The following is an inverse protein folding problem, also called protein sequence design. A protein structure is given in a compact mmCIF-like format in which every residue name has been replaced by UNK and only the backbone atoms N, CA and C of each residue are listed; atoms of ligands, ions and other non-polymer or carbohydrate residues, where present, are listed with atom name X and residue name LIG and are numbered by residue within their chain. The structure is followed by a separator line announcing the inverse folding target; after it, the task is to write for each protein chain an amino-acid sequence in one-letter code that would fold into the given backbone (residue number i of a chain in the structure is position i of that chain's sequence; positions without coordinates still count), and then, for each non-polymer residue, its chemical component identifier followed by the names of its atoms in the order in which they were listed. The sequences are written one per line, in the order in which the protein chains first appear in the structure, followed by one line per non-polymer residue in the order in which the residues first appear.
data_IF_060503600828
#
_entry.id   IF_060503600828
#
_cell.length_a   1.000
_cell.length_b   1.000
_cell.length_c   1.000
_cell.angle_alpha   90.00
_cell.angle_beta   90.00
_cell.angle_gamma   90.00
#
_symmetry.space_group_name_H-M   'P 1'
#
loop_
_entity.id
_entity.type
_entity.pdbx_description
1 polymer ?
#
# COMPACT_ATOMS: atom_id res chain seq x y z
N UNK A 1 -16.15 -20.63 -7.99
CA UNK A 1 -16.94 -19.76 -8.09
C UNK A 1 -18.60 -19.96 -8.26
N UNK A 2 -19.08 -20.66 -7.09
CA UNK A 2 -20.95 -20.70 -7.48
C UNK A 2 -21.71 -19.54 -7.93
N UNK A 3 -22.25 -19.89 -9.59
CA UNK A 3 -22.54 -18.78 -10.62
C UNK A 3 -24.02 -18.64 -10.03
N UNK A 4 -24.70 -19.43 -9.56
CA UNK A 4 -26.05 -18.78 -8.77
C UNK A 4 -26.24 -17.51 -8.56
N UNK A 5 -25.70 -17.16 -7.80
CA UNK A 5 -25.95 -15.44 -7.75
C UNK A 5 -25.37 -14.53 -9.16
N UNK A 6 -25.12 -14.76 -10.06
CA UNK A 6 -24.57 -14.24 -11.19
C UNK A 6 -26.32 -14.41 -12.33
N UNK A 7 -26.25 -15.65 -12.22
CA UNK A 7 -27.30 -15.69 -12.56
C UNK A 7 -28.59 -14.85 -12.39
N UNK A 8 -28.81 -15.09 -11.09
CA UNK A 8 -30.04 -14.21 -10.29
C UNK A 8 -29.52 -12.98 -10.81
N UNK A 9 -28.35 -12.20 -10.40
CA UNK A 9 -28.32 -10.71 -10.80
C UNK A 9 -29.00 -10.71 -12.45
N UNK A 10 -28.13 -11.57 -13.65
CA UNK A 10 -28.39 -10.64 -14.90
C UNK A 10 -29.88 -11.21 -15.22
N UNK A 11 -30.86 -12.01 -14.48
CA UNK A 11 -32.32 -12.09 -14.83
C UNK A 11 -33.00 -11.08 -14.11
N UNK A 12 -32.43 -10.67 -12.73
CA UNK A 12 -33.37 -9.38 -11.95
C UNK A 12 -33.14 -8.05 -12.51
N UNK A 13 -31.41 -7.77 -13.51
CA UNK A 13 -31.30 -6.52 -14.24
C UNK A 13 -33.01 -6.41 -16.00
N UNK A 14 -32.64 -7.76 -16.02
CA UNK A 14 -33.85 -7.58 -17.44
C UNK A 14 -34.85 -7.31 -17.33
N UNK A 15 -35.55 -7.67 -15.71
CA UNK A 15 -36.24 -8.21 -15.23
C UNK A 15 -37.07 -6.51 -15.11
N UNK A 16 -35.86 -5.39 -14.26
CA UNK A 16 -36.10 -4.36 -13.40
C UNK A 16 -36.10 -3.33 -15.11
N UNK A 17 -35.08 -4.02 -16.13
CA UNK A 17 -35.30 -2.60 -17.21
C UNK A 17 -36.54 -2.48 -18.11
N UNK A 18 -37.20 -3.63 -17.79
CA UNK A 18 -38.96 -3.85 -18.50
C UNK A 18 -39.55 -2.51 -17.83
N UNK A 19 -39.21 -2.44 -16.63
CA UNK A 19 -39.81 -0.93 -15.89
C UNK A 19 -39.51 0.69 -16.77
N UNK A 20 -40.21 1.44 -17.38
CA UNK A 20 -40.02 2.55 -17.73
C UNK A 20 -39.75 3.51 -16.64
N UNK A 21 -39.89 2.99 -15.09
CA UNK A 21 -40.08 4.00 -14.33
C UNK A 21 -39.18 3.52 -13.59
N UNK A 22 -37.89 2.49 -13.90
CA UNK A 22 -36.78 2.04 -13.13
C UNK A 22 -35.61 3.00 -12.67
N UNK A 23 -35.50 2.88 -11.13
CA UNK A 23 -34.87 3.91 -10.83
C UNK A 23 -33.06 3.58 -11.36
N UNK A 24 -31.83 4.42 -10.91
CA UNK A 24 -31.01 3.82 -11.23
C UNK A 24 -30.36 2.56 -10.13
N UNK A 25 -29.85 1.66 -11.23
CA UNK A 25 -29.59 0.19 -10.70
C UNK A 25 -27.99 0.12 -10.18
N UNK A 26 -27.69 -0.62 -9.49
CA UNK A 26 -26.25 -0.96 -8.69
C UNK A 26 -25.65 -2.13 -9.33
N UNK A 27 -24.73 -2.34 -9.43
CA UNK A 27 -23.90 -3.90 -10.10
C UNK A 27 -24.68 -4.54 -11.09
N UNK A 28 -25.68 -3.67 -11.78
CA UNK A 28 -26.27 -3.87 -13.06
C UNK A 28 -25.86 -5.40 -13.97
N UNK A 29 -26.44 -6.36 -13.80
CA UNK A 29 -25.80 -7.68 -14.67
C UNK A 29 -25.74 -7.74 -15.59
N UNK A 30 -24.82 -7.99 -17.16
CA UNK A 30 -24.86 -7.89 -18.47
C UNK A 30 -23.97 -9.27 -18.88
N UNK A 31 -24.48 -9.94 -19.37
CA UNK A 31 -24.10 -11.09 -20.64
C UNK A 31 -23.76 -10.90 -22.25
N UNK A 32 -22.53 -11.07 -22.67
CA UNK A 32 -22.74 -11.57 -24.43
C UNK A 32 -21.53 -12.03 -24.38
N UNK A 33 -21.83 -13.40 -25.50
CA UNK A 33 -20.91 -14.03 -26.04
C UNK A 33 -20.15 -15.11 -24.54
N UNK A 34 -20.55 -15.07 -23.12
CA UNK A 34 -20.07 -16.10 -22.24
C UNK A 34 -19.06 -15.21 -21.59
N UNK A 35 -19.09 -13.53 -21.84
CA UNK A 35 -18.62 -12.74 -21.14
C UNK A 35 -19.15 -12.03 -20.21
N UNK A 36 -19.59 -12.13 -18.66
CA UNK A 36 -20.29 -11.18 -17.72
C UNK A 36 -19.44 -10.28 -17.46
N UNK A 37 -20.11 -8.88 -17.40
CA UNK A 37 -19.71 -8.04 -16.24
C UNK A 37 -20.98 -7.27 -15.48
N UNK A 38 -20.35 -6.60 -14.08
CA UNK A 38 -21.65 -6.21 -13.20
C UNK A 38 -21.46 -4.26 -13.49
N UNK A 39 -22.17 -3.39 -13.79
CA UNK A 39 -22.09 -2.16 -13.78
C UNK A 39 -22.00 -1.84 -12.88
N UNK A 40 -21.40 -0.64 -12.15
CA UNK A 40 -21.40 0.30 -10.91
C UNK A 40 -22.62 1.07 -10.50
N UNK A 41 -22.87 1.76 -11.88
CA UNK A 41 -24.41 2.05 -11.56
C UNK A 41 -24.69 2.06 -13.18
N UNK A 42 -26.02 2.05 -13.17
CA UNK A 42 -26.82 2.03 -14.93
C UNK A 42 -28.02 3.38 -14.23
N UNK A 43 -27.88 4.32 -15.03
CA UNK A 43 -29.46 4.81 -15.23
C UNK A 43 -29.94 4.56 -16.26
N UNK A 44 -31.41 4.18 -15.73
CA UNK A 44 -32.24 3.71 -17.18
C UNK A 44 -32.39 4.90 -18.03
N UNK A 45 -32.61 4.87 -18.70
CA UNK A 45 -33.33 6.04 -19.97
C UNK A 45 -34.07 5.93 -21.13
N UNK A 46 -35.23 6.13 -21.65
CA UNK A 46 -36.75 5.32 -22.45
C UNK A 46 -35.92 4.27 -23.22
N UNK A 47 -34.98 4.81 -24.28
CA UNK A 47 -34.57 3.86 -25.37
C UNK A 47 -33.09 3.51 -25.08
N UNK A 48 -32.17 4.24 -24.18
CA UNK A 48 -30.73 3.88 -24.40
C UNK A 48 -30.50 4.28 -22.15
N UNK A 49 -28.98 3.60 -22.09
CA UNK A 49 -28.35 3.34 -20.56
C UNK A 49 -27.49 4.54 -20.56
N UNK A 50 -27.51 5.42 -19.57
CA UNK A 50 -26.05 5.75 -18.86
C UNK A 50 -25.01 4.60 -18.19
N UNK A 51 -24.01 4.47 -18.73
CA UNK A 51 -23.01 3.64 -17.29
C UNK A 51 -22.03 4.77 -16.76
N UNK A 52 -22.27 4.19 -15.43
CA UNK A 52 -20.99 5.08 -14.79
C UNK A 52 -20.12 4.59 -13.97
N UNK A 53 -18.97 3.95 -13.95
CA UNK A 53 -17.53 2.72 -13.01
C UNK A 53 -16.69 4.09 -12.49
N UNK A 54 -17.55 3.41 -11.19
CA UNK A 54 -16.69 4.26 -10.18
C UNK A 54 -15.43 4.10 -9.92
N UNK A 55 -14.41 4.57 -9.74
CA UNK A 55 -13.01 4.28 -9.47
C UNK A 55 -12.70 5.09 -8.03
N UNK A 56 -11.94 4.42 -7.00
CA UNK A 56 -11.19 4.50 -5.58
C UNK A 56 -9.81 4.90 -6.14
N UNK A 57 -10.14 6.06 -7.22
CA UNK A 57 -8.90 6.81 -7.35
C UNK A 57 -8.70 8.23 -7.71
N UNK A 58 -7.71 9.00 -7.53
CA UNK A 58 -7.92 10.21 -7.93
C UNK A 58 -7.44 11.23 -9.09
N UNK A 59 -7.17 9.54 -10.18
CA UNK A 59 -6.92 9.61 -11.37
C UNK A 59 -7.07 8.82 -12.52
N UNK A 60 -7.57 8.91 -13.58
CA UNK A 60 -7.84 7.77 -14.89
C UNK A 60 -6.35 7.20 -14.64
N UNK A 61 -7.03 5.53 -15.43
CA UNK A 61 -5.84 5.02 -16.05
C UNK A 61 -6.15 4.25 -16.91
N UNK A 62 -5.10 3.80 -18.02
CA UNK A 62 -5.45 3.04 -18.95
C UNK A 62 -6.38 1.88 -18.59
N UNK A 63 -6.02 1.50 -17.61
CA UNK A 63 -6.61 -0.02 -16.97
C UNK A 63 -8.49 0.41 -16.85
N UNK A 64 -8.78 1.42 -15.95
CA UNK A 64 -10.21 2.10 -16.41
C UNK A 64 -10.77 1.96 -17.59
N UNK A 65 -10.22 2.60 -18.91
CA UNK A 65 -10.47 2.91 -20.31
C UNK A 65 -11.16 1.45 -20.55
N UNK A 66 -10.14 0.38 -20.15
CA UNK A 66 -10.43 -0.87 -20.70
C UNK A 66 -11.18 -1.81 -19.97
N UNK A 67 -11.62 -1.48 -18.58
CA UNK A 67 -13.00 -2.48 -17.93
C UNK A 67 -13.76 -1.11 -18.61
N UNK A 68 -14.22 0.02 -19.01
CA UNK A 68 -15.49 0.23 -19.28
C UNK A 68 -15.26 0.01 -21.05
N UNK A 69 -14.72 -0.18 -21.85
CA UNK A 69 -14.55 -1.23 -23.11
C UNK A 69 -15.34 -2.01 -23.01
N UNK A 70 -14.95 -3.33 -22.16
CA UNK A 70 -15.32 -4.59 -22.30
C UNK A 70 -16.99 -4.57 -21.63
N UNK A 71 -17.62 -3.42 -20.63
CA UNK A 71 -18.43 -3.33 -20.65
C UNK A 71 -19.64 -2.70 -21.09
N UNK A 72 -18.94 -1.84 -21.99
CA UNK A 72 -19.51 -0.91 -23.34
C UNK A 72 -20.02 -1.91 -24.04
N UNK A 73 -18.63 -2.71 -24.75
CA UNK A 73 -19.01 -4.29 -25.86
C UNK A 73 -20.32 -5.23 -25.12
N UNK A 74 -20.24 -5.12 -23.86
CA UNK A 74 -20.95 -6.47 -23.17
C UNK A 74 -22.25 -5.91 -23.44
N UNK A 75 -22.44 -4.95 -22.66
CA UNK A 75 -24.20 -4.35 -22.59
C UNK A 75 -24.44 -3.68 -23.95
N UNK A 76 -23.66 -3.41 -24.89
CA UNK A 76 -23.96 -3.14 -26.28
C UNK A 76 -24.70 -4.32 -27.10
N UNK A 77 -23.75 -5.66 -27.37
CA UNK A 77 -23.57 -7.17 -27.03
C UNK A 77 -24.82 -8.15 -26.71
N UNK A 78 -25.48 -6.93 -25.35
CA UNK A 78 -26.73 -7.66 -24.67
C UNK A 78 -28.00 -6.77 -25.45
N UNK A 79 -27.64 -5.80 -26.02
CA UNK A 79 -28.79 -5.22 -26.88
C UNK A 79 -29.44 -3.89 -26.79
N UNK A 80 -28.66 -3.42 -25.93
CA UNK A 80 -28.44 -2.25 -25.03
C UNK A 80 -28.14 -1.14 -26.16
N UNK A 81 -28.30 0.26 -25.79
CA UNK A 81 -28.16 0.86 -26.52
C UNK A 81 -27.22 2.09 -25.49
N UNK A 82 -26.10 2.52 -25.54
CA UNK A 82 -25.59 3.69 -24.13
C UNK A 82 -25.37 4.79 -25.02
N UNK A 83 -25.93 5.68 -24.53
CA UNK A 83 -25.58 7.14 -24.73
C UNK A 83 -24.59 7.54 -23.83
N UNK A 84 -24.22 7.34 -22.92
CA UNK A 84 -23.03 7.74 -22.13
C UNK A 84 -21.68 6.51 -21.62
N UNK A 85 -20.96 6.35 -21.42
CA UNK A 85 -20.03 5.86 -20.80
C UNK A 85 -19.06 6.43 -19.66
N UNK A 86 -19.44 6.64 -18.11
CA UNK A 86 -18.35 7.68 -17.79
C UNK A 86 -17.66 7.03 -16.50
N UNK A 87 -16.28 7.38 -16.52
CA UNK A 87 -15.89 7.18 -15.24
C UNK A 87 -15.78 8.13 -14.28
N UNK A 88 -15.97 7.91 -13.16
CA UNK A 88 -16.53 9.09 -11.95
C UNK A 88 -15.14 8.30 -11.59
N UNK A 89 -14.24 9.56 -10.68
CA UNK A 89 -13.30 9.23 -9.71
C UNK A 89 -12.92 10.28 -8.29
N UNK A 90 -12.16 10.16 -7.60
CA UNK A 90 -12.34 10.65 -6.50
C UNK A 90 -11.27 12.52 -6.97
N UNK A 91 -11.94 13.21 -6.50
CA UNK A 91 -11.25 14.37 -6.48
C UNK A 91 -10.70 15.15 -5.03
N UNK A 92 -9.23 14.65 -5.43
CA UNK A 92 -8.30 15.04 -4.46
C UNK A 92 -8.25 16.83 -4.04
N UNK A 93 -8.70 17.52 -5.21
CA UNK A 93 -8.76 18.64 -4.57
C UNK A 93 -10.13 19.43 -3.56
N UNK A 94 -11.01 18.20 -3.37
CA UNK A 94 -12.20 18.01 -2.45
C UNK A 94 -11.34 18.23 -0.83
N UNK A 95 -12.35 19.31 -0.23
CA UNK A 95 -12.03 19.31 1.20
C UNK A 95 -13.06 19.41 1.99
N UNK A 96 -13.30 18.08 2.64
CA UNK A 96 -14.74 17.90 3.46
C UNK A 96 -14.92 19.26 4.61
N UNK A 97 -16.23 19.62 4.14
CA UNK A 97 -16.90 20.55 5.09
C UNK A 97 -17.40 19.91 6.52
N UNK A 98 -17.74 18.87 6.77
CA UNK A 98 -18.26 18.37 7.53
C UNK A 98 -19.81 17.85 7.35
N UNK A 99 -20.69 17.91 8.20
CA UNK A 99 -21.87 17.80 8.00
C UNK A 99 -22.68 16.82 7.18
N UNK A 100 -22.01 15.83 7.01
CA UNK A 100 -22.09 14.54 5.70
C UNK A 100 -22.02 15.38 3.90
N UNK A 101 -22.08 16.74 4.11
CA UNK A 101 -21.98 17.38 2.69
C UNK A 101 -20.55 16.50 1.78
N UNK A 102 -20.83 16.00 1.21
CA UNK A 102 -19.63 15.37 -0.33
C UNK A 102 -20.20 15.73 -1.33
N UNK A 103 -20.57 17.12 -1.48
CA UNK A 103 -21.28 17.74 -2.81
C UNK A 103 -19.73 17.86 -3.48
N UNK A 104 -19.00 17.42 -4.70
CA UNK A 104 -17.94 17.78 -4.94
C UNK A 104 -16.73 16.67 -5.14
N UNK A 105 -17.03 15.49 -4.28
CA UNK A 105 -16.31 14.67 -4.04
C UNK A 105 -15.77 14.07 -5.12
N UNK A 106 -16.60 13.59 -6.12
CA UNK A 106 -16.58 12.94 -7.08
C UNK A 106 -16.55 14.01 -8.56
N UNK A 107 -15.51 13.55 -9.84
CA UNK A 107 -15.48 14.14 -10.99
C UNK A 107 -16.00 12.91 -11.81
N UNK A 108 -16.83 13.01 -12.88
CA UNK A 108 -17.52 12.68 -13.51
C UNK A 108 -16.68 13.00 -14.81
N UNK A 109 -16.11 11.88 -15.80
CA UNK A 109 -15.84 12.05 -16.89
C UNK A 109 -16.13 11.34 -18.07
N UNK A 110 -16.93 12.12 -18.93
CA UNK A 110 -17.28 10.78 -20.33
C UNK A 110 -15.96 10.46 -21.05
N UNK A 111 -16.18 9.05 -20.97
CA UNK A 111 -14.92 8.38 -21.61
C UNK A 111 -15.23 7.45 -22.97
N UNK A 112 -16.61 7.94 -23.68
CA UNK A 112 -17.21 7.12 -25.04
C UNK A 112 -16.40 7.31 -26.16
N UNK A 113 -15.42 8.25 -26.22
CA UNK A 113 -14.50 8.86 -27.40
C UNK A 113 -13.25 7.91 -26.83
N UNK A 114 -12.74 8.14 -25.85
CA UNK A 114 -11.47 7.31 -25.14
C UNK A 114 -11.22 5.74 -25.14
N UNK A 115 -12.40 5.76 -25.06
CA UNK A 115 -12.30 3.52 -25.26
C UNK A 115 -12.54 3.35 -26.53
N UNK A 116 -12.52 4.29 -27.68
CA UNK A 116 -12.97 3.80 -29.09
C UNK A 116 -11.88 2.46 -29.87
N UNK A 117 -10.69 2.92 -29.45
CA UNK A 117 -9.60 2.58 -29.32
C UNK A 117 -9.76 0.88 -29.45
N UNK A 118 -9.80 1.04 -27.98
CA UNK A 118 -10.28 -0.35 -26.66
C UNK A 118 -11.15 -1.08 -27.14
N UNK A 119 -12.52 -0.51 -27.79
CA UNK A 119 -14.02 -1.10 -28.15
C UNK A 119 -13.26 -1.98 -28.96
N UNK A 120 -12.43 -1.69 -29.97
CA UNK A 120 -12.33 -2.55 -31.57
C UNK A 120 -11.32 -4.01 -30.99
N UNK A 121 -10.63 -3.79 -30.04
CA UNK A 121 -9.93 -4.93 -29.62
C UNK A 121 -10.49 -5.52 -28.48
N UNK A 122 -11.38 -5.34 -27.88
CA UNK A 122 -11.86 -5.86 -26.83
C UNK A 122 -12.68 -7.41 -27.30
N UNK A 123 -13.38 -8.04 -28.87
CA UNK A 123 -13.51 -8.51 -29.01
C UNK A 123 -12.74 -9.90 -29.69
N UNK A 124 -11.26 -9.34 -29.92
CA UNK A 124 -9.60 -9.85 -30.12
C UNK A 124 -9.23 -10.72 -28.59
N UNK A 125 -9.21 -9.58 -27.77
CA UNK A 125 -9.42 -9.59 -26.21
C UNK A 125 -9.75 -11.11 -25.96
N UNK A 126 -10.87 -11.12 -25.93
CA UNK A 126 -12.34 -12.23 -25.47
C UNK A 126 -11.90 -13.67 -25.98
N UNK A 127 -11.65 -13.44 -27.85
CA UNK A 127 -11.38 -15.03 -28.20
C UNK A 127 -9.86 -15.16 -27.84
N UNK A 128 -8.91 -14.48 -27.30
CA UNK A 128 -7.76 -14.24 -27.22
C UNK A 128 -7.50 -15.57 -25.52
N UNK A 129 -8.25 -14.89 -25.09
CA UNK A 129 -8.82 -15.30 -23.63
C UNK A 129 -9.30 -16.37 -23.31
N UNK A 130 -10.46 -16.35 -24.22
CA UNK A 130 -10.92 -17.79 -24.12
C UNK A 130 -10.39 -18.99 -25.01
N UNK A 131 -9.53 -18.96 -25.85
CA UNK A 131 -8.36 -19.64 -26.57
C UNK A 131 -7.46 -20.18 -25.54
N UNK A 132 -6.65 -19.13 -24.83
CA UNK A 132 -5.92 -19.31 -23.38
C UNK A 132 -6.70 -20.74 -22.87
N UNK A 133 -7.44 -20.26 -22.25
CA UNK A 133 -8.57 -20.66 -20.67
C UNK A 133 -8.83 -22.11 -21.54
N UNK A 134 -8.95 -22.63 -22.80
CA UNK A 134 -9.01 -23.94 -23.59
C UNK A 134 -7.72 -25.29 -23.20
N UNK A 135 -6.41 -24.35 -23.19
CA UNK A 135 -5.21 -24.80 -23.25
C UNK A 135 -4.57 -25.10 -21.78
N UNK A 136 -3.67 -25.91 -21.69
CA UNK A 136 -2.52 -26.10 -20.24
C UNK A 136 -1.87 -24.23 -20.18
N UNK A 137 -1.68 -24.57 -18.49
CA UNK A 137 -0.79 -23.37 -18.28
C UNK A 137 -0.03 -22.82 -18.99
N UNK A 138 0.40 -21.71 -19.60
CA UNK A 138 0.73 -20.82 -20.17
C UNK A 138 2.54 -20.97 -19.88
N UNK A 139 3.43 -21.39 -20.79
CA UNK A 139 4.51 -21.40 -20.74
C UNK A 139 5.45 -19.61 -20.21
N UNK A 140 4.67 -18.97 -19.24
CA UNK A 140 5.71 -17.42 -19.33
C UNK A 140 6.24 -17.82 -17.66
N UNK A 141 8.13 -17.56 -18.04
CA UNK A 141 8.56 -17.16 -17.11
C UNK A 141 8.41 -15.95 -16.35
N UNK A 142 8.54 -16.06 -14.75
CA UNK A 142 8.05 -14.68 -13.75
C UNK A 142 8.91 -13.55 -14.29
N UNK A 143 8.23 -12.45 -14.20
CA UNK A 143 8.45 -11.34 -15.02
C UNK A 143 7.75 -9.53 -14.26
N UNK A 144 8.32 -9.24 -14.94
CA UNK A 144 7.09 -7.26 -14.76
C UNK A 144 6.00 -7.40 -14.43
N UNK A 145 5.28 -8.60 -15.07
CA UNK A 145 3.75 -8.79 -15.73
C UNK A 145 3.28 -9.27 -14.21
N UNK A 146 4.18 -9.83 -13.54
CA UNK A 146 3.74 -10.46 -12.12
C UNK A 146 3.16 -9.20 -11.15
N UNK A 147 3.74 -7.71 -11.71
CA UNK A 147 3.22 -6.85 -10.48
C UNK A 147 2.74 -5.59 -11.04
N UNK A 148 2.52 -5.72 -12.59
CA UNK A 148 2.12 -4.83 -13.28
C UNK A 148 0.63 -5.04 -14.47
N UNK A 149 -0.20 -4.47 -14.08
CA UNK A 149 -0.59 -3.14 -13.75
C UNK A 149 -0.82 -3.87 -12.10
N UNK A 150 -0.90 -4.34 -11.50
CA UNK A 150 -1.52 -5.14 -10.44
C UNK A 150 -0.97 -5.81 -10.27
N UNK A 151 -0.44 -6.85 -8.40
CA UNK A 151 0.23 -7.86 -7.95
C UNK A 151 -0.70 -9.23 -8.76
N UNK A 152 0.04 -10.25 -9.55
CA UNK A 152 -0.64 -11.37 -9.88
C UNK A 152 -1.44 -12.02 -8.59
N UNK A 153 -2.27 -12.66 -8.78
CA UNK A 153 -2.40 -13.94 -7.69
C UNK A 153 -2.49 -14.98 -7.77
N UNK A 154 -1.34 -15.00 -8.93
CA UNK A 154 -1.17 -16.89 -8.99
C UNK A 154 0.62 -16.41 -8.49
N UNK A 155 1.11 -15.29 -8.46
CA UNK A 155 2.67 -15.00 -7.90
C UNK A 155 3.12 -16.36 -6.89
N UNK A 156 2.29 -16.61 -6.08
CA UNK A 156 3.10 -17.82 -4.59
C UNK A 156 3.41 -19.01 -5.36
N UNK A 157 2.15 -19.18 -6.93
CA UNK A 157 2.28 -20.78 -7.34
C UNK A 157 3.49 -20.65 -8.07
N UNK A 158 3.69 -19.30 -9.22
CA UNK A 158 4.99 -18.94 -10.17
C UNK A 158 6.21 -18.75 -9.37
N UNK A 159 6.36 -18.71 -8.30
CA UNK A 159 7.47 -18.14 -7.48
C UNK A 159 7.96 -19.17 -6.55
N UNK A 160 7.45 -20.77 -6.04
CA UNK A 160 7.39 -21.77 -5.68
C UNK A 160 8.83 -22.34 -6.83
N UNK A 161 8.64 -22.38 -8.20
CA UNK A 161 9.06 -22.92 -8.98
C UNK A 161 10.55 -22.19 -9.00
N UNK A 162 11.18 -20.77 -8.62
CA UNK A 162 12.08 -20.04 -8.54
C UNK A 162 12.92 -20.46 -7.54
N UNK A 163 13.10 -21.59 -7.05
CA UNK A 163 14.49 -22.16 -6.05
C UNK A 163 14.70 -21.35 -4.88
N UNK A 164 15.46 -21.54 -4.10
CA UNK A 164 15.96 -21.07 -3.03
C UNK A 164 16.80 -19.75 -2.65
N UNK A 165 17.26 -18.99 -4.10
CA UNK A 165 18.06 -17.80 -4.17
C UNK A 165 17.36 -17.00 -5.41
N UNK A 166 16.34 -17.11 -6.01
CA UNK A 166 16.39 -16.17 -7.28
C UNK A 166 16.65 -15.25 -7.69
N UNK A 167 16.82 -14.95 -8.75
CA UNK A 167 17.67 -13.69 -9.27
C UNK A 167 16.34 -12.17 -9.00
N UNK A 168 15.10 -12.93 -9.15
CA UNK A 168 14.06 -11.84 -8.03
C UNK A 168 14.57 -11.25 -6.82
N UNK A 169 15.44 -11.54 -6.49
CA UNK A 169 15.46 -11.06 -4.91
C UNK A 169 16.89 -9.95 -5.22
N UNK A 170 17.13 -9.81 -6.39
CA UNK A 170 18.62 -8.96 -6.79
C UNK A 170 17.92 -7.18 -6.70
N UNK A 171 17.54 -6.74 -5.99
CA UNK A 171 16.89 -4.97 -5.90
C UNK A 171 17.20 -4.35 -7.31
N UNK A 172 15.79 -3.84 -8.01
CA UNK A 172 15.48 -3.26 -9.01
C UNK A 172 16.70 -3.56 -10.25
N UNK A 173 16.73 -4.66 -10.14
CA UNK A 173 17.43 -5.22 -11.87
C UNK A 173 16.68 -4.73 -12.80
N UNK A 174 15.90 -4.30 -12.99
CA UNK A 174 14.97 -3.80 -14.31
C UNK A 174 15.51 -4.88 -15.65
N UNK A 175 15.95 -4.29 -16.39
CA UNK A 175 16.32 -4.84 -17.56
C UNK A 175 17.34 -6.21 -17.41
N UNK A 176 18.48 -5.98 -16.86
CA UNK A 176 19.02 -6.82 -16.57
C UNK A 176 18.64 -8.63 -15.92
N UNK A 177 17.19 -8.86 -15.10
CA UNK A 177 16.77 -9.42 -15.02
C UNK A 177 16.27 -10.30 -16.60
N UNK A 178 16.00 -9.67 -17.16
CA UNK A 178 15.60 -10.54 -18.34
C UNK A 178 16.28 -11.04 -19.39
N UNK A 179 17.42 -10.41 -19.21
CA UNK A 179 19.29 -10.83 -20.05
C UNK A 179 19.54 -12.47 -19.24
N UNK A 180 19.82 -11.95 -17.89
CA UNK A 180 19.78 -13.12 -16.83
C UNK A 180 19.08 -14.03 -16.90
N UNK A 181 17.87 -14.33 -17.19
CA UNK A 181 16.81 -15.09 -17.36
C UNK A 181 16.97 -16.00 -18.92
N UNK A 182 16.99 -14.94 -19.97
CA UNK A 182 17.36 -15.79 -21.32
C UNK A 182 18.77 -16.23 -21.05
N UNK A 183 19.87 -16.02 -20.57
CA UNK A 183 20.84 -16.75 -20.52
C UNK A 183 21.27 -17.99 -19.58
N UNK A 184 19.91 -18.20 -19.31
CA UNK A 184 19.84 -19.16 -18.16
C UNK A 184 20.02 -19.00 -16.95
N UNK A 185 20.33 -17.56 -15.97
CA UNK A 185 20.69 -17.74 -14.73
C UNK A 185 19.42 -17.09 -13.77
N UNK A 186 18.68 -17.99 -13.32
CA UNK A 186 18.04 -18.23 -12.42
C UNK A 186 18.61 -18.33 -10.83
N UNK A 187 19.45 -18.59 -10.29
CA UNK A 187 19.86 -18.32 -9.14
C UNK A 187 21.49 -17.29 -8.86
N UNK A 188 20.99 -16.55 -7.54
CA UNK A 188 21.83 -15.56 -8.11
C UNK A 188 23.42 -15.91 -7.53
N UNK A 189 23.38 -17.26 -7.17
CA UNK A 189 24.88 -17.76 -6.59
C UNK A 189 25.57 -18.46 -8.37
N UNK A 190 24.91 -18.20 -9.02
CA UNK A 190 25.65 -18.78 -10.50
C UNK A 190 25.67 -17.56 -11.45
N UNK A 191 25.52 -15.98 -10.85
CA UNK A 191 25.48 -15.05 -11.75
C UNK A 191 27.05 -14.86 -11.94
N UNK A 192 27.64 -14.63 -12.95
CA UNK A 192 28.99 -14.40 -13.27
C UNK A 192 29.64 -13.32 -12.90
N UNK A 193 30.25 -12.51 -11.99
CA UNK A 193 30.52 -11.59 -11.48
C UNK A 193 30.69 -10.21 -12.40
N UNK A 194 30.93 -10.48 -13.35
CA UNK A 194 31.51 -9.65 -14.66
C UNK A 194 29.70 -9.17 -14.90
N UNK A 195 28.96 -9.77 -14.83
CA UNK A 195 27.02 -9.23 -14.83
C UNK A 195 26.88 -8.04 -14.29
N UNK A 196 27.50 -8.29 -12.93
CA UNK A 196 26.69 -7.30 -11.31
C UNK A 196 27.79 -6.04 -11.45
N UNK A 197 27.36 -5.04 -12.72
CA UNK A 197 28.43 -3.69 -12.18
C UNK A 197 28.16 -3.04 -11.19
N UNK A 198 26.86 -2.83 -10.79
CA UNK A 198 26.13 -2.35 -9.67
C UNK A 198 26.92 -3.01 -8.18
N UNK A 199 27.44 -1.91 -7.37
CA UNK A 199 28.11 -2.23 -6.10
C UNK A 199 27.31 -3.47 -5.34
N UNK A 200 25.31 -2.82 -5.31
CA UNK A 200 24.68 -3.32 -4.46
C UNK A 200 24.17 -4.71 -4.91
N UNK A 201 24.25 -5.28 -6.24
CA UNK A 201 23.72 -6.29 -6.68
C UNK A 201 25.49 -7.14 -6.44
N UNK A 202 26.21 -6.97 -6.87
CA UNK A 202 27.73 -7.36 -6.31
C UNK A 202 27.89 -7.58 -4.93
N UNK A 203 27.82 -6.81 -3.96
CA UNK A 203 27.35 -7.14 -2.52
C UNK A 203 25.92 -8.54 -2.19
N UNK A 204 25.25 -8.09 -2.77
CA UNK A 204 24.04 -9.20 -2.32
C UNK A 204 24.35 -10.20 -2.98
N UNK A 205 24.53 -10.31 -4.26
CA UNK A 205 25.71 -11.79 -4.62
C UNK A 205 26.74 -12.39 -3.84
N UNK A 206 27.59 -11.64 -3.54
CA UNK A 206 28.54 -11.90 -2.97
C UNK A 206 28.51 -12.54 -1.23
N UNK A 207 26.96 -12.03 -0.68
CA UNK A 207 26.67 -12.24 0.66
C UNK A 207 25.88 -13.40 0.54
N UNK A 208 24.99 -13.69 -0.40
CA UNK A 208 24.61 -14.82 -0.18
C UNK A 208 24.83 -16.52 -1.15
N UNK A 209 26.11 -15.64 -1.87
CA UNK A 209 27.06 -16.25 -2.26
C UNK A 209 27.84 -17.23 -1.17
N UNK A 210 28.16 -16.80 -0.57
CA UNK A 210 29.10 -16.84 0.56
C UNK A 210 28.58 -17.50 1.82
N UNK A 211 26.94 -16.97 1.97
CA UNK A 211 26.78 -17.59 3.51
C UNK A 211 26.84 -15.99 4.19
N UNK A 212 27.41 -15.11 4.25
CA UNK A 212 28.33 -14.88 5.46
C UNK A 212 27.65 -13.40 5.38
N UNK A 213 27.50 -13.20 6.44
CA UNK A 213 26.78 -11.49 6.64
C UNK A 213 28.02 -10.57 6.08
N UNK A 214 27.65 -9.15 6.00
CA UNK A 214 28.84 -8.22 6.04
C UNK A 214 27.76 -7.34 7.01
N UNK A 215 28.95 -6.62 7.92
CA UNK A 215 28.71 -5.54 8.88
C UNK A 215 29.94 -4.72 8.38
N UNK A 216 30.03 -3.68 7.94
CA UNK A 216 30.95 -2.99 8.36
C UNK A 216 31.39 -1.93 9.33
N UNK A 217 32.34 -1.87 9.70
CA UNK A 217 32.41 -1.10 11.38
C UNK A 217 32.35 0.52 11.06
N UNK A 218 32.36 0.95 10.14
CA UNK A 218 32.12 2.36 10.03
C UNK A 218 30.35 2.56 10.28
N UNK A 219 30.12 1.24 10.63
CA UNK A 219 28.00 1.97 11.12
C UNK A 219 28.58 2.18 12.43
N UNK A 220 29.16 1.72 13.10
CA UNK A 220 29.62 2.03 14.79
C UNK A 220 29.98 3.29 14.91
N UNK A 221 30.94 4.08 13.97
CA UNK A 221 31.39 5.38 13.93
C UNK A 221 30.23 6.56 13.78
N UNK A 222 29.65 6.03 12.54
CA UNK A 222 28.89 6.86 11.91
C UNK A 222 27.46 6.79 13.44
N UNK A 223 26.76 5.65 13.88
CA UNK A 223 26.39 5.99 15.01
C UNK A 223 26.53 6.46 16.27
N UNK A 224 28.03 6.77 16.25
CA UNK A 224 28.34 7.32 17.89
C UNK A 224 28.69 8.79 17.36
N UNK A 225 28.27 9.32 16.34
CA UNK A 225 28.19 10.70 15.92
C UNK A 225 27.00 11.17 16.56
N UNK A 226 25.72 10.19 17.31
CA UNK A 226 24.55 10.69 17.44
C UNK A 226 24.64 10.85 18.98
N UNK A 227 24.42 12.08 19.62
CA UNK A 227 24.23 11.93 20.86
C UNK A 227 22.86 11.16 21.88
N UNK A 228 23.46 11.50 22.87
CA UNK A 228 22.55 10.94 24.14
C UNK A 228 21.64 12.60 24.62
N UNK A 229 20.41 12.21 24.57
CA UNK A 229 19.49 11.31 24.46
C UNK A 229 19.00 10.94 23.32
N UNK A 230 18.41 9.83 22.71
CA UNK A 230 18.31 9.62 21.51
C UNK A 230 16.95 8.81 21.44
N UNK A 231 16.13 9.50 20.21
CA UNK A 231 14.30 9.33 20.73
C UNK A 231 14.15 8.49 19.29
N UNK A 232 13.76 7.19 19.63
CA UNK A 232 13.65 6.03 18.29
C UNK A 232 11.90 6.37 18.29
N UNK A 233 11.48 7.12 17.16
CA UNK A 233 10.21 7.23 16.68
C UNK A 233 9.15 6.49 15.98
N UNK A 234 7.95 6.20 15.83
CA UNK A 234 7.63 5.51 14.40
C UNK A 234 5.75 5.95 14.74
N UNK A 235 5.25 6.38 13.36
CA UNK A 235 3.85 6.80 13.41
C UNK A 235 2.91 5.89 12.52
N UNK A 236 1.71 5.89 13.02
CA UNK A 236 0.73 5.00 12.38
C UNK A 236 -0.07 6.14 11.77
N UNK A 237 -0.75 6.09 10.40
CA UNK A 237 -1.35 7.03 10.07
C UNK A 237 -2.68 6.33 9.43
N UNK A 238 -3.59 6.90 9.48
CA UNK A 238 -4.76 6.40 8.41
C UNK A 238 -4.88 7.63 6.69
N UNK A 239 -5.75 7.02 5.98
CA UNK A 239 -6.01 7.88 4.81
C UNK A 239 -7.83 7.51 4.63
N UNK A 240 -8.38 7.91 4.50
CA UNK A 240 -9.78 7.76 3.44
C UNK A 240 -10.01 8.28 2.41
N UNK A 241 -10.96 7.82 1.46
CA UNK A 241 -10.66 8.01 0.55
C UNK A 241 -12.27 8.76 0.54
N UNK A 242 -13.07 8.96 1.17
CA UNK A 242 -14.18 9.65 1.72
C UNK A 242 -13.74 10.06 3.10
N UNK A 243 -13.17 11.81 3.15
CA UNK A 243 -12.72 12.34 4.37
C UNK A 243 -13.94 11.86 5.55
N UNK A 244 -13.62 11.74 7.02
CA UNK A 244 -15.16 11.67 7.67
C UNK A 244 -14.80 12.95 8.56
N UNK A 245 -13.76 13.59 8.64
CA UNK A 245 -13.08 14.73 9.53
C UNK A 245 -13.17 16.15 8.83
N UNK A 246 -13.99 17.36 9.58
CA UNK A 246 -13.76 18.51 8.58
C UNK A 246 -12.10 19.06 8.38
N UNK A 247 -12.20 19.65 7.21
CA UNK A 247 -10.91 20.38 6.73
C UNK A 247 -10.07 19.21 6.35
N UNK A 248 -9.86 17.88 5.70
CA UNK A 248 -9.16 16.71 5.39
C UNK A 248 -9.75 16.78 4.15
N UNK A 249 -8.76 16.06 3.63
CA UNK A 249 -9.03 16.06 1.77
C UNK A 249 -8.63 14.14 1.75
N UNK A 250 -9.53 13.71 0.33
CA UNK A 250 -9.74 12.56 0.39
C UNK A 250 -7.84 11.85 -0.14
N UNK A 251 -7.51 10.57 0.68
CA UNK A 251 -6.06 9.97 0.77
C UNK A 251 -4.84 10.98 1.39
N UNK A 252 -5.64 11.67 1.81
CA UNK A 252 -4.89 12.37 3.11
C UNK A 252 -4.27 11.56 3.96
N UNK A 253 -3.20 11.75 3.90
CA UNK A 253 -2.40 10.63 5.48
C UNK A 253 -2.45 11.35 6.72
N UNK A 254 -3.32 10.98 7.44
CA UNK A 254 -3.36 11.79 8.98
C UNK A 254 -3.01 10.63 10.35
N UNK A 255 -1.85 11.47 10.95
CA UNK A 255 -1.31 10.53 11.75
C UNK A 255 -2.55 10.74 13.05
N UNK A 256 -2.80 9.13 13.50
CA UNK A 256 -3.27 9.05 14.61
C UNK A 256 -2.91 8.11 15.82
N UNK A 257 -1.61 7.65 15.29
CA UNK A 257 -0.81 6.73 17.09
C UNK A 257 0.72 7.42 16.63
N UNK A 258 1.56 7.51 17.71
CA UNK A 258 2.54 7.07 17.60
C UNK A 258 3.30 6.48 18.73
N UNK A 259 4.49 5.59 19.00
CA UNK A 259 5.56 5.45 19.84
C UNK A 259 7.04 6.11 20.06
N UNK A 260 7.26 5.92 20.78
CA UNK A 260 8.84 6.44 21.05
C UNK A 260 9.15 5.89 22.25
N UNK A 261 10.77 5.33 22.20
CA UNK A 261 11.29 5.06 23.19
C UNK A 261 12.64 5.85 22.72
N UNK A 262 12.91 6.65 24.52
CA UNK A 262 13.70 7.62 24.74
C UNK A 262 15.25 7.03 25.33
N UNK A 263 15.98 6.77 24.85
CA UNK A 263 17.56 6.49 25.29
C UNK A 263 18.38 7.45 25.96
N UNK A 264 18.19 7.79 27.41
CA UNK A 264 18.71 8.92 28.19
C UNK A 264 20.17 8.52 28.25
N UNK A 265 20.57 6.90 28.27
CA UNK A 265 21.88 6.91 27.96
C UNK A 265 22.17 5.38 27.61
N UNK A 266 23.40 4.62 27.05
CA UNK A 266 23.24 3.24 26.45
C UNK A 266 22.50 2.44 27.70
N UNK A 267 21.17 1.32 27.03
CA UNK A 267 20.84 0.78 27.79
C UNK A 267 19.49 0.96 28.85
N UNK A 268 19.49 2.81 28.65
CA UNK A 268 18.45 2.84 30.00
C UNK A 268 17.65 3.92 29.16
N UNK A 269 16.09 2.66 28.86
CA UNK A 269 15.18 3.64 28.57
C UNK A 269 13.53 4.00 29.03
N UNK A 270 13.30 4.58 28.47
CA UNK A 270 11.78 5.04 28.70
C UNK A 270 11.25 5.36 27.47
N UNK A 271 9.98 4.73 27.58
CA UNK A 271 8.50 4.61 26.40
C UNK A 271 7.38 5.37 26.44
N UNK A 272 7.26 6.25 25.60
CA UNK A 272 6.03 7.21 25.90
C UNK A 272 5.37 6.71 24.11
N UNK A 273 4.52 6.68 24.44
CA UNK A 273 3.09 6.41 23.43
C UNK A 273 2.27 7.29 22.96
N UNK A 274 1.09 7.41 22.28
CA UNK A 274 -0.33 8.19 21.87
C UNK A 274 -1.08 7.31 20.96
N UNK A 275 -2.02 7.19 21.54
CA UNK A 275 -3.39 6.82 20.68
C UNK A 275 -4.75 6.79 20.84
N UNK A 276 -5.34 8.28 20.05
CA UNK A 276 -6.78 8.24 20.00
C UNK A 276 -7.58 7.38 19.29
N UNK A 277 -8.42 6.46 19.95
CA UNK A 277 -9.58 5.84 19.45
C UNK A 277 -11.29 6.22 19.56
N UNK A 278 -11.13 7.70 20.19
CA UNK A 278 -12.50 8.43 20.34
C UNK A 278 -13.15 8.86 19.10
N UNK A 279 -12.98 8.52 17.94
CA UNK A 279 -13.58 8.61 16.58
C UNK A 279 -13.26 10.56 16.44
N UNK A 280 -12.90 11.28 17.21
CA UNK A 280 -12.73 12.56 17.19
C UNK A 280 -11.17 12.74 16.08
N UNK A 281 -10.66 13.65 15.23
CA UNK A 281 -9.80 14.03 14.65
C UNK A 281 -8.89 14.06 15.63
N UNK A 282 -7.55 13.34 15.07
CA UNK A 282 -6.35 12.86 16.07
C UNK A 282 -5.45 13.82 16.52
N UNK A 283 -5.01 14.77 14.91
CA UNK A 283 -3.84 15.09 14.59
C UNK A 283 -3.44 16.05 15.47
N UNK A 284 -4.27 17.07 16.14
CA UNK A 284 -4.00 17.83 16.97
C UNK A 284 -3.26 17.41 18.12
N UNK A 285 -3.93 16.40 19.01
CA UNK A 285 -3.60 16.29 20.29
C UNK A 285 -2.30 15.16 19.76
N UNK A 286 -2.29 14.60 18.84
CA UNK A 286 -1.29 13.63 18.30
C UNK A 286 -0.19 14.57 18.52
N UNK A 287 -0.19 15.46 17.80
CA UNK A 287 1.13 16.51 17.63
C UNK A 287 1.62 17.29 19.00
N UNK A 288 0.46 18.31 19.90
CA UNK A 288 0.91 18.37 21.33
C UNK A 288 1.54 17.08 21.80
N UNK A 289 0.86 16.31 22.10
CA UNK A 289 1.73 15.27 23.14
C UNK A 289 2.87 14.71 22.40
N UNK A 290 3.15 14.73 20.91
CA UNK A 290 4.69 14.34 20.60
C UNK A 290 5.55 15.61 20.86
N UNK A 291 5.64 16.48 20.70
CA UNK A 291 6.22 17.95 21.28
C UNK A 291 6.52 17.79 22.55
N UNK A 292 5.43 17.12 23.68
CA UNK A 292 5.46 17.51 25.28
C UNK A 292 6.73 16.20 25.62
N UNK A 293 6.18 15.20 24.44
CA UNK A 293 7.30 14.00 24.84
C UNK A 293 8.64 13.94 24.26
N UNK A 294 8.95 14.69 23.50
CA UNK A 294 10.27 14.99 22.79
C UNK A 294 10.76 16.10 23.26
N UNK A 295 10.59 17.23 24.77
CA UNK A 295 11.24 17.92 25.19
C UNK A 295 12.40 17.51 25.56
N UNK A 296 13.09 17.65 24.37
CA UNK A 296 15.16 17.40 24.57
C UNK A 296 15.55 17.71 23.36
N UNK A 297 16.79 17.97 23.19
CA UNK A 297 17.52 18.26 22.05
C UNK A 297 18.30 16.97 20.92
N UNK A 298 18.04 15.92 21.30
CA UNK A 298 18.77 14.87 20.65
C UNK A 298 18.42 14.26 19.51
N UNK A 299 19.13 13.15 18.53
CA UNK A 299 18.45 13.33 17.61
C UNK A 299 16.63 12.31 17.80
N UNK A 300 16.33 12.60 16.69
CA UNK A 300 14.86 11.15 16.23
C UNK A 300 15.14 10.74 15.55
N UNK A 301 15.76 9.31 15.50
CA UNK A 301 15.79 8.66 14.95
C UNK A 301 15.03 7.55 14.66
N UNK A 302 14.03 7.66 13.37
CA UNK A 302 13.10 6.66 12.01
C UNK A 302 13.28 5.93 11.45
N UNK A 303 13.17 5.36 10.79
CA UNK A 303 13.23 3.89 9.73
C UNK A 303 12.66 3.99 8.41
N UNK A 304 13.30 4.78 7.47
CA UNK A 304 12.58 5.85 6.53
C UNK A 304 12.45 7.14 6.52
N UNK A 305 11.77 7.84 5.27
CA UNK A 305 11.14 9.37 5.49
C UNK A 305 9.90 9.24 5.54
N UNK A 306 9.06 8.29 6.29
CA UNK A 306 7.80 8.11 6.19
C UNK A 306 7.22 9.84 7.20
N UNK A 307 8.32 9.49 8.60
CA UNK A 307 7.77 10.20 9.77
C UNK A 307 7.81 11.83 9.08
N UNK A 308 8.95 12.19 8.19
CA UNK A 308 9.84 13.36 8.02
C UNK A 308 8.04 13.90 6.93
N UNK A 309 7.54 13.08 6.30
CA UNK A 309 6.30 13.92 5.49
C UNK A 309 5.01 13.90 6.42
N UNK A 310 4.82 12.91 7.48
CA UNK A 310 3.95 13.19 8.56
C UNK A 310 3.91 14.36 9.22
N UNK A 311 5.38 14.64 9.41
CA UNK A 311 5.38 16.23 10.47
C UNK A 311 5.65 17.27 9.72
N UNK A 312 5.64 16.98 8.40
CA UNK A 312 5.38 18.42 7.59
C UNK A 312 4.16 18.36 7.29
N UNK A 313 3.33 17.62 7.13
CA UNK A 313 1.82 17.76 7.22
C UNK A 313 1.32 18.05 8.15
N UNK A 314 1.62 17.84 9.66
CA UNK A 314 1.45 18.72 10.43
C UNK A 314 1.68 19.48 10.65
N UNK A 315 2.84 20.41 10.03
CA UNK A 315 3.26 21.63 10.32
C UNK A 315 2.56 22.85 9.37
N UNK A 316 2.12 22.16 8.12
CA UNK A 316 1.17 22.73 7.56
C UNK A 316 -0.26 22.59 7.22
N UNK A 317 -0.74 22.13 8.31
CA UNK A 317 -2.38 21.73 9.39
C UNK A 317 -2.63 22.71 10.26
N UNK A 318 -0.93 22.28 11.04
CA UNK A 318 -0.97 23.26 12.40
C UNK A 318 -0.08 24.89 12.52
N UNK A 319 -0.30 25.73 11.53
CA UNK A 319 0.68 26.77 11.80
C UNK A 319 1.27 27.23 13.35
N UNK A 320 0.19 27.29 13.97
CA UNK A 320 0.67 28.03 15.74
C UNK A 320 1.63 27.01 16.33
N UNK A 321 1.46 25.18 16.40
CA UNK A 321 2.64 24.85 16.67
C UNK A 321 3.61 24.42 15.54
N UNK A 322 3.60 24.65 14.50
CA UNK A 322 4.99 24.51 13.40
C UNK A 322 6.51 24.81 13.28
N UNK A 323 6.48 25.39 14.55
CA UNK A 323 7.58 25.96 15.09
C UNK A 323 8.57 24.75 15.56
N UNK A 324 7.74 24.38 17.07
CA UNK A 324 7.95 23.44 17.41
C UNK A 324 8.03 21.60 16.63
N UNK A 325 7.09 21.51 15.71
CA UNK A 325 7.19 20.32 14.95
C UNK A 325 8.31 20.49 13.67
N UNK A 326 8.88 21.76 13.47
CA UNK A 326 9.90 21.83 13.02
C UNK A 326 11.25 21.70 13.65
N UNK A 327 11.16 21.78 14.95
CA UNK A 327 12.06 21.75 15.90
C UNK A 327 12.71 19.93 15.56
N UNK A 328 11.32 19.06 16.01
CA UNK A 328 11.89 17.90 15.76
C UNK A 328 11.97 17.16 14.33
N UNK A 329 11.30 17.66 13.08
CA UNK A 329 12.03 17.73 12.10
C UNK A 329 13.46 17.87 11.48
N UNK A 330 13.78 18.57 12.01
CA UNK A 330 15.26 19.28 11.91
C UNK A 330 16.25 18.16 12.32
N UNK A 331 16.33 17.43 13.08
CA UNK A 331 16.49 16.56 14.15
C UNK A 331 16.48 14.91 14.10
N UNK A 332 15.77 14.89 12.68
CA UNK A 332 15.94 13.15 12.36
C UNK A 332 16.92 12.57 11.60
N UNK A 333 16.72 11.10 11.95
CA UNK A 333 17.99 10.65 11.30
C UNK A 333 17.27 9.02 11.03
N UNK A 334 17.18 9.48 9.38
CA UNK A 334 16.98 7.79 9.21
C UNK A 334 18.19 6.87 9.17
N UNK A 335 17.54 6.20 10.03
CA UNK A 335 18.37 4.92 10.02
C UNK A 335 18.19 3.53 8.43
N UNK A 336 17.62 3.45 7.95
CA UNK A 336 17.54 2.84 6.71
C UNK A 336 18.68 3.15 5.57
N UNK A 337 18.96 4.64 5.10
CA UNK A 337 20.32 4.38 4.56
C UNK A 337 21.53 4.26 5.03
N UNK A 338 21.53 4.25 6.35
CA UNK A 338 22.78 3.56 7.21
C UNK A 338 22.64 2.17 7.31
N UNK A 339 21.82 1.85 7.56
CA UNK A 339 21.54 0.10 7.47
C UNK A 339 22.00 -0.69 6.33
N UNK A 340 20.96 0.37 4.99
CA UNK A 340 21.46 -0.31 3.54
C UNK A 340 22.91 -0.10 2.72
N UNK A 341 23.73 0.53 3.80
CA UNK A 341 25.14 1.33 3.47
C UNK A 341 26.05 -0.32 4.08
N UNK A 342 25.88 -0.23 4.93
CA UNK A 342 26.78 -1.15 5.96
C UNK A 342 26.40 -2.08 6.00
N UNK A 343 25.39 -2.75 6.19
CA UNK A 343 24.87 -4.31 6.57
C UNK A 343 23.75 -4.64 5.65
N UNK A 344 24.60 -6.14 5.42
CA UNK A 344 23.78 -7.18 4.52
C UNK A 344 24.11 -8.58 4.73
N UNK A 345 22.83 -8.94 4.70
CA UNK A 345 22.76 -10.64 4.86
C UNK A 345 21.98 -11.41 4.11
N UNK A 346 22.36 -12.51 4.37
CA UNK A 346 21.79 -13.16 3.21
C UNK A 346 20.02 -13.43 3.17
N UNK A 347 19.76 -13.64 4.59
CA UNK A 347 18.22 -13.86 5.01
C UNK A 347 17.40 -12.59 4.39
N UNK A 348 18.01 -11.89 4.40
CA UNK A 348 17.27 -10.31 4.07
C UNK A 348 17.00 -10.06 2.33
N UNK A 349 17.26 -10.76 1.62
CA UNK A 349 17.24 -11.41 0.10
C UNK A 349 17.11 -9.83 -0.55
N UNK A 350 18.50 -9.24 -0.23
CA UNK A 350 18.29 -8.22 -1.55
C UNK A 350 17.12 -6.69 -0.45
N UNK A 351 16.28 -6.85 0.40
CA UNK A 351 15.55 -6.35 0.71
C UNK A 351 15.53 -5.59 2.32
N UNK A 352 16.25 -3.99 2.11
CA UNK A 352 16.25 -3.46 3.57
C UNK A 352 15.19 -2.90 4.53
N UNK A 353 13.99 -3.31 4.09
CA UNK A 353 12.86 -3.06 4.99
C UNK A 353 12.95 -3.41 6.47
N UNK A 354 12.65 -2.90 7.49
CA UNK A 354 12.63 -3.17 8.83
C UNK A 354 12.18 -4.94 8.99
N UNK A 355 11.17 -5.40 8.52
CA UNK A 355 10.90 -6.76 8.10
C UNK A 355 11.90 -7.67 7.77
N UNK A 356 12.95 -7.10 6.69
CA UNK A 356 13.57 -8.43 6.37
C UNK A 356 15.10 -7.99 7.03
N UNK A 357 14.85 -7.05 7.62
CA UNK A 357 16.30 -6.90 8.77
C UNK A 357 16.02 -7.56 9.99
N UNK A 358 15.14 -7.04 10.80
CA UNK A 358 15.19 -7.47 11.99
C UNK A 358 15.12 -8.98 12.30
N UNK A 359 14.47 -9.72 11.37
CA UNK A 359 15.08 -11.40 11.74
C UNK A 359 16.14 -11.78 11.82
N UNK A 360 17.27 -11.23 11.17
CA UNK A 360 18.71 -10.86 11.17
C UNK A 360 19.22 -10.45 12.49
N UNK A 361 18.79 -9.94 13.35
CA UNK A 361 19.19 -9.09 14.28
C UNK A 361 18.72 -9.24 15.42
N UNK A 362 17.68 -9.27 15.69
CA UNK A 362 16.57 -9.89 16.88
C UNK A 362 15.78 -10.67 16.69
N UNK A 363 15.85 -11.91 16.03
CA UNK A 363 14.50 -12.83 15.54
C UNK A 363 13.83 -12.81 16.90
N UNK A 364 14.14 -12.74 17.66
CA UNK A 364 12.88 -12.99 19.12
C UNK A 364 11.99 -11.37 18.91
N UNK A 365 11.85 -10.73 18.02
CA UNK A 365 10.93 -9.56 17.48
C UNK A 365 10.22 -9.86 16.74
N UNK A 366 10.07 -10.91 16.27
CA UNK A 366 9.26 -11.37 14.88
C UNK A 366 7.97 -10.96 15.36
N UNK A 367 7.06 -10.41 14.36
CA UNK A 367 5.72 -9.73 14.51
C UNK A 367 4.74 -11.26 14.08
N UNK A 368 4.81 -12.24 14.20
CA UNK A 368 4.32 -13.61 14.08
C UNK A 368 3.35 -13.51 15.30
N UNK A 369 3.94 -12.91 16.33
CA UNK A 369 2.93 -13.23 17.63
C UNK A 369 1.67 -12.10 18.01
N UNK A 370 2.17 -11.37 17.17
CA UNK A 370 0.97 -9.51 17.56
C UNK A 370 0.05 -9.89 15.92
N UNK A 371 -1.26 -9.46 16.49
CA UNK A 371 -2.45 -9.31 16.15
C UNK A 371 -2.43 -8.41 14.61
N UNK A 372 -1.50 -7.29 14.80
CA UNK A 372 -1.69 -6.59 13.89
C UNK A 372 -0.22 -6.31 13.51
N UNK A 373 0.12 -6.18 11.82
CA UNK A 373 1.25 -7.33 11.86
C UNK A 373 1.71 -6.33 9.98
N UNK A 374 1.53 -5.33 10.45
CA UNK A 374 1.54 -3.82 9.41
C UNK A 374 0.49 -2.83 9.03
N UNK A 375 1.02 -1.44 8.78
CA UNK A 375 0.50 -0.13 8.81
C UNK A 375 -1.06 -0.39 8.11
N UNK A 376 -1.44 -1.41 6.96
CA UNK A 376 -2.58 -1.62 6.06
C UNK A 376 -3.45 -1.98 7.19
N UNK A 377 -3.23 -3.24 8.18
CA UNK A 377 -3.86 -4.07 9.33
C UNK A 377 -4.33 -2.68 10.52
N UNK A 378 -2.98 -1.91 10.96
CA UNK A 378 -3.37 -1.02 11.75
C UNK A 378 -4.60 0.11 11.28
N UNK A 379 -4.23 0.12 10.13
CA UNK A 379 -4.95 1.08 9.46
C UNK A 379 -6.94 0.88 9.52
N UNK A 380 -7.05 -0.74 9.24
CA UNK A 380 -8.03 -1.50 9.02
C UNK A 380 -8.55 -1.25 10.73
N UNK A 381 -7.62 -1.84 11.59
CA UNK A 381 -7.86 -2.00 12.71
C UNK A 381 -8.15 -0.78 13.70
N UNK A 382 -7.80 0.35 13.63
CA UNK A 382 -8.05 1.67 14.21
C UNK A 382 -9.17 1.86 13.41
N UNK A 383 -9.72 1.77 11.87
CA UNK A 383 -10.93 2.15 11.47
C UNK A 383 -11.75 1.43 12.37
N UNK A 384 -11.88 0.04 12.36
CA UNK A 384 -12.70 -0.69 13.51
C UNK A 384 -13.24 0.00 14.41
N UNK A 385 -12.00 0.58 15.02
CA UNK A 385 -11.82 1.17 16.63
C UNK A 385 -12.98 2.56 16.77
N UNK A 386 -12.98 3.21 16.11
CA UNK A 386 -13.70 4.18 15.82
C UNK A 386 -14.98 4.19 14.80
N UNK A 387 -15.23 3.18 14.61
CA UNK A 387 -16.54 2.72 14.14
C UNK A 387 -18.08 2.76 15.29
N UNK A 388 -18.90 3.38 15.53
CA UNK A 388 -19.77 3.37 15.94
C UNK A 388 -20.28 1.87 16.38
N UNK A 389 -20.61 1.18 17.59
CA UNK A 389 -21.01 0.01 17.85
C UNK A 389 -20.34 -0.93 18.10
N UNK A 390 -18.57 -0.20 18.20
CA UNK A 390 -17.73 -1.64 19.30
C UNK A 390 -17.83 -1.48 20.22
N UNK A 391 -18.20 -2.72 21.26
CA UNK A 391 -17.62 -3.41 22.47
C UNK A 391 -16.85 -2.43 23.30
N UNK A 392 -17.06 -2.16 24.54
CA UNK A 392 -15.89 -1.66 24.64
C UNK A 392 -14.61 -2.91 25.24
N UNK A 393 -15.10 -4.16 25.76
CA UNK A 393 -14.09 -5.08 25.46
C UNK A 393 -13.09 -5.53 24.35
N UNK A 394 -13.60 -5.54 22.98
CA UNK A 394 -13.00 -5.08 21.59
C UNK A 394 -12.51 -3.86 21.45
N UNK A 395 -13.27 -2.52 22.29
CA UNK A 395 -12.20 -1.49 22.15
C UNK A 395 -10.68 -1.85 22.61
N UNK A 396 -10.92 -2.31 23.71
CA UNK A 396 -9.44 -2.32 25.01
C UNK A 396 -8.78 -2.83 24.17
N UNK A 397 -9.21 -4.56 23.88
CA UNK A 397 -8.24 -5.56 22.71
C UNK A 397 -7.83 -4.92 21.81
N UNK A 398 -8.33 -4.15 21.11
CA UNK A 398 -7.84 -3.51 19.97
C UNK A 398 -6.56 -2.82 20.34
N UNK A 399 -7.15 -1.49 21.04
CA UNK A 399 -5.95 -0.27 21.12
C UNK A 399 -4.62 -1.13 21.99
N UNK A 400 -5.01 -2.44 23.08
CA UNK A 400 -3.85 -2.87 23.13
C UNK A 400 -2.91 -3.85 21.84
N UNK A 401 -3.79 -3.83 20.88
CA UNK A 401 -2.88 -4.60 19.95
C UNK A 401 -2.20 -3.63 18.98
N UNK A 402 -3.13 -2.63 19.22
CA UNK A 402 -2.73 -1.26 17.90
C UNK A 402 -0.79 -0.64 18.88
N UNK A 403 -1.14 -0.37 19.88
CA UNK A 403 -0.04 0.03 21.58
C UNK A 403 0.96 -1.11 21.09
N UNK A 404 0.88 -2.15 21.11
CA UNK A 404 1.35 -3.44 21.15
C UNK A 404 2.66 -3.18 19.78
N UNK A 405 2.04 -3.26 18.49
CA UNK A 405 3.00 -3.42 17.35
C UNK A 405 3.18 -2.22 17.18
N UNK A 406 2.94 -0.86 17.56
CA UNK A 406 3.62 0.73 17.29
C UNK A 406 4.82 0.29 18.16
N UNK A 407 4.66 -0.49 19.47
CA UNK A 407 5.60 -0.27 20.46
C UNK A 407 6.72 -1.33 19.62
N UNK A 408 6.42 -2.50 19.24
CA UNK A 408 7.26 -2.73 18.48
C UNK A 408 8.39 -2.42 17.36
N UNK A 409 7.84 -1.61 16.47
CA UNK A 409 8.30 -1.00 15.69
C UNK A 409 9.82 -0.02 16.04
N UNK A 410 9.05 0.84 17.24
CA UNK A 410 10.31 1.26 17.89
C UNK A 410 11.25 0.20 18.59
N UNK A 411 11.40 -0.83 19.11
CA UNK A 411 11.81 -1.45 19.60
C UNK A 411 13.07 -2.54 18.45
N UNK A 412 12.45 -2.52 17.47
CA UNK A 412 12.97 -3.08 16.53
C UNK A 412 13.83 -2.12 16.06
N UNK A 413 14.02 -1.01 15.60
CA UNK A 413 14.60 0.09 15.82
C UNK A 413 15.79 0.23 16.58
N UNK A 414 15.37 0.31 17.83
CA UNK A 414 16.97 0.27 18.94
C UNK A 414 17.43 -1.11 19.24
N UNK A 415 16.82 -2.21 18.40
CA UNK A 415 17.84 -3.28 18.28
C UNK A 415 18.73 -3.54 17.19
N UNK A 416 18.17 -2.91 16.38
CA UNK A 416 18.93 -2.55 15.23
C UNK A 416 20.07 -1.29 15.29
N UNK A 417 19.44 -0.42 16.45
CA UNK A 417 20.65 0.45 16.21
C UNK A 417 21.93 -0.44 17.09
N UNK A 418 21.56 -1.06 18.24
CA UNK A 418 22.75 -1.48 19.12
C UNK A 418 23.37 -2.46 18.31
N UNK A 419 22.55 -3.39 17.73
CA UNK A 419 23.67 -4.31 16.60
C UNK A 419 24.50 -3.63 15.80
N UNK A 420 24.19 -2.37 14.84
CA UNK A 420 24.98 -1.74 14.31
C UNK A 420 26.17 -1.15 14.82
N UNK A 421 25.78 -0.67 16.37
CA UNK A 421 26.57 0.24 16.68
C UNK A 421 28.24 -0.30 17.61
N UNK A 422 27.84 -2.14 17.56
CA UNK A 422 29.30 -3.52 17.89
C UNK A 422 28.58 -3.78 19.00
#
# INVERSE_FOLDING_TARGET
IDRNPLSEALRKTEELLKNPDCPPLFEATFEHEGVLVQADILIPGNEEVEIIEVKSSTKLKPTFLKDCAIQHWVITGAGYRISRMQLEHVDNQFVYEGNLNYDGLMKKVDVLEEISPDLKQVPVWVEQFKAMLENEEPEIKVGPHCNDPYSCSFKSHCYESLGEWPITDLPNLGKLALELQEEGHTDIRRIPEDRLSNSLHSRVHRVISSQTPELDPQASVELAKLSYPRNYLDFETISFAMPIWEGTRPFEQLPFQWSCHIEGSPGNFEHFEFLDTSGKPPMLDFAEKLISSLDNDGPVIVYSSFEEVALRSLCNRFPDIAEELARIQARLFDLLPLTKKYYCHPEMRGSWSIKSVLPTVAPELDYGDLEVQGGQAAQQKFLELITPGISENELKQGRTSLLEYCKRDTLAMVKLAQFLAG
#
